data_IF_547574945404
#
_entry.id   IF_547574945404
#
_cell.length_a   1.000
_cell.length_b   1.000
_cell.length_c   1.000
_cell.angle_alpha   90.00
_cell.angle_beta   90.00
_cell.angle_gamma   90.00
#
_symmetry.space_group_name_H-M   'P 1'
#
loop_
_entity.id
_entity.type
_entity.pdbx_description
1 polymer ?
#
# COMPACT_ATOMS: atom_id res chain seq x y z
N UNK A 1 -16.68 27.64 -17.42
CA UNK A 1 -17.26 26.83 -16.10
C UNK A 1 -17.01 25.44 -16.43
N UNK A 2 -16.02 24.64 -15.99
CA UNK A 2 -15.63 23.59 -16.53
C UNK A 2 -16.99 22.29 -15.86
N UNK A 3 -17.40 21.96 -17.08
CA UNK A 3 -18.23 20.74 -16.48
C UNK A 3 -17.50 20.36 -15.72
N UNK A 4 -18.73 20.23 -14.45
CA UNK A 4 -18.15 19.03 -13.40
C UNK A 4 -17.92 17.52 -13.61
N UNK A 5 -16.60 17.25 -13.61
CA UNK A 5 -15.49 16.22 -13.94
C UNK A 5 -15.63 15.01 -13.02
N UNK A 6 -17.00 14.27 -13.30
CA UNK A 6 -17.91 13.59 -12.21
C UNK A 6 -16.87 12.31 -12.16
N UNK A 7 -15.67 12.17 -12.82
CA UNK A 7 -14.46 11.39 -12.23
C UNK A 7 -13.86 11.64 -11.14
N UNK A 8 -13.47 13.06 -10.76
CA UNK A 8 -12.96 13.25 -9.63
C UNK A 8 -14.11 13.18 -8.29
N UNK A 9 -15.11 12.63 -7.97
CA UNK A 9 -16.05 12.22 -7.39
C UNK A 9 -16.17 10.95 -6.95
N UNK A 10 -15.79 10.28 -7.40
CA UNK A 10 -15.43 8.60 -7.03
C UNK A 10 -13.72 8.12 -6.51
N UNK A 11 -13.30 9.11 -7.18
CA UNK A 11 -11.95 8.77 -6.82
C UNK A 11 -11.26 9.04 -4.94
N UNK A 12 -12.37 9.61 -4.34
CA UNK A 12 -12.38 10.12 -3.10
C UNK A 12 -13.11 9.57 -2.34
N UNK A 13 -13.33 8.69 -1.28
CA UNK A 13 -14.54 8.25 -0.98
C UNK A 13 -15.10 8.91 0.88
N UNK A 14 -16.37 9.24 1.27
CA UNK A 14 -16.71 9.86 2.60
C UNK A 14 -15.82 9.21 3.45
N UNK A 15 -15.13 9.55 4.49
CA UNK A 15 -15.19 9.40 6.12
C UNK A 15 -16.26 8.28 6.35
N UNK A 16 -15.78 7.15 7.09
CA UNK A 16 -16.42 6.10 7.97
C UNK A 16 -15.32 5.28 8.52
N UNK A 17 -16.19 5.51 10.48
CA UNK A 17 -15.32 5.28 11.21
C UNK A 17 -16.30 3.97 11.62
N UNK A 18 -15.02 2.86 11.46
CA UNK A 18 -15.36 1.54 12.39
C UNK A 18 -15.79 0.24 11.26
N UNK A 19 -16.03 0.80 9.73
CA UNK A 19 -16.09 0.14 9.11
C UNK A 19 -15.27 -1.33 8.94
N UNK A 20 -13.66 -1.07 9.30
CA UNK A 20 -13.19 -2.39 9.38
C UNK A 20 -13.22 -3.25 10.56
N UNK A 21 -13.94 -2.74 12.02
CA UNK A 21 -14.58 -3.14 12.72
C UNK A 21 -14.32 -4.93 12.53
N UNK A 22 -15.40 -5.22 11.83
CA UNK A 22 -15.88 -6.53 11.77
C UNK A 22 -14.70 -7.79 11.17
N UNK A 23 -13.46 -6.94 10.46
CA UNK A 23 -12.53 -7.52 9.95
C UNK A 23 -11.65 -7.92 10.88
N UNK A 24 -11.54 -6.24 11.72
CA UNK A 24 -9.90 -6.70 13.04
C UNK A 24 -10.44 -7.71 14.01
N UNK A 25 -11.90 -8.01 14.25
CA UNK A 25 -12.55 -8.48 15.79
C UNK A 25 -12.60 -10.41 14.70
N UNK A 26 -12.31 -10.00 13.24
CA UNK A 26 -12.65 -12.03 13.09
C UNK A 26 -11.68 -12.43 13.15
N UNK A 27 -11.82 -13.60 13.50
CA UNK A 27 -10.93 -14.66 13.02
C UNK A 27 -10.32 -15.14 12.04
N UNK A 28 -10.65 -14.59 10.69
CA UNK A 28 -10.03 -14.61 9.37
C UNK A 28 -8.69 -14.17 9.82
N UNK A 29 -7.48 -15.02 8.63
CA UNK A 29 -6.25 -14.55 8.71
C UNK A 29 -5.89 -14.74 7.65
N UNK A 30 -5.02 -13.51 7.11
CA UNK A 30 -4.62 -13.08 5.69
C UNK A 30 -3.17 -13.87 5.72
N UNK A 31 -2.78 -14.07 6.21
CA UNK A 31 -1.50 -15.03 6.37
C UNK A 31 -1.21 -15.59 7.80
N UNK A 32 -0.03 -16.43 7.84
CA UNK A 32 0.23 -16.88 9.90
C UNK A 32 1.14 -16.08 10.48
N UNK A 33 1.50 -14.83 9.97
CA UNK A 33 2.04 -14.33 10.44
C UNK A 33 1.03 -13.06 11.87
N UNK A 34 -0.50 -13.45 11.32
CA UNK A 34 -1.05 -12.34 11.77
C UNK A 34 -0.85 -12.03 13.49
N UNK A 35 -0.25 -12.99 13.99
CA UNK A 35 -0.28 -13.04 15.60
C UNK A 35 0.75 -12.57 16.00
N UNK A 36 1.78 -13.12 15.26
CA UNK A 36 3.25 -12.38 15.49
C UNK A 36 3.28 -10.75 15.75
N UNK A 37 2.80 -10.13 14.32
CA UNK A 37 2.51 -8.67 14.59
C UNK A 37 1.81 -7.88 15.43
N UNK A 38 0.62 -8.29 15.60
CA UNK A 38 -0.63 -7.83 16.64
C UNK A 38 0.10 -8.23 18.20
N UNK A 39 1.00 -9.37 18.32
CA UNK A 39 1.89 -9.25 19.90
C UNK A 39 3.25 -8.44 19.83
N UNK A 40 3.37 -8.29 18.23
CA UNK A 40 4.63 -7.69 18.25
C UNK A 40 5.98 -8.23 18.36
N UNK A 41 5.85 -9.48 18.67
CA UNK A 41 7.15 -10.58 18.37
C UNK A 41 7.54 -10.74 17.50
N UNK A 42 7.08 -10.48 16.24
CA UNK A 42 7.71 -10.46 15.14
C UNK A 42 9.19 -9.78 14.68
N UNK A 43 10.11 -10.03 14.72
CA UNK A 43 11.46 -9.30 14.24
C UNK A 43 11.54 -8.59 12.97
N UNK A 44 12.80 -7.05 12.96
CA UNK A 44 12.29 -6.77 11.71
C UNK A 44 12.83 -7.00 10.70
N UNK A 45 13.70 -7.87 10.89
CA UNK A 45 14.85 -9.06 9.67
C UNK A 45 13.76 -9.85 8.99
N UNK A 46 12.87 -10.22 9.78
CA UNK A 46 12.03 -11.44 9.70
C UNK A 46 11.35 -10.68 8.62
N UNK A 47 10.61 -9.59 8.89
CA UNK A 47 9.52 -9.01 7.74
C UNK A 47 10.32 -8.22 6.70
N UNK A 48 11.66 -7.77 6.90
CA UNK A 48 12.07 -7.32 5.91
C UNK A 48 12.37 -8.82 5.19
N UNK A 49 12.49 -9.87 5.30
CA UNK A 49 12.88 -10.94 4.63
C UNK A 49 11.45 -11.49 4.14
N UNK A 50 10.87 -11.42 4.71
CA UNK A 50 9.13 -11.92 3.79
C UNK A 50 8.86 -10.44 2.96
N UNK A 51 8.85 -9.38 3.20
CA UNK A 51 8.57 -8.38 2.34
C UNK A 51 9.45 -8.86 0.72
N UNK A 52 10.82 -9.14 1.04
CA UNK A 52 12.00 -9.34 0.14
C UNK A 52 11.96 -10.39 -0.82
N UNK A 53 11.48 -11.43 -0.29
CA UNK A 53 11.78 -12.92 -0.68
C UNK A 53 9.78 -13.01 -1.91
N UNK A 54 9.02 -12.81 -1.65
CA UNK A 54 7.77 -12.71 -1.69
C UNK A 54 7.40 -14.20 -2.24
N UNK A 55 7.94 -15.17 -1.60
CA UNK A 55 7.43 -16.15 -1.76
C UNK A 55 6.45 -17.11 -1.21
N UNK A 56 5.68 -17.42 -1.91
CA UNK A 56 4.46 -18.23 -1.39
C UNK A 56 3.08 -17.06 -0.98
N UNK A 57 3.54 -15.84 -1.91
CA UNK A 57 2.59 -14.63 -1.95
C UNK A 57 1.86 -14.45 -3.25
N UNK A 58 0.92 -14.22 -3.68
CA UNK A 58 -0.13 -13.92 -4.89
C UNK A 58 0.19 -12.57 -5.37
N UNK A 59 0.38 -12.24 -6.68
CA UNK A 59 0.46 -11.05 -7.01
C UNK A 59 1.73 -10.12 -6.40
N UNK A 60 3.24 -10.85 -6.46
CA UNK A 60 4.18 -10.14 -6.41
C UNK A 60 4.39 -8.72 -7.11
N UNK A 61 5.15 -7.74 -6.49
CA UNK A 61 5.40 -6.69 -7.56
C UNK A 61 5.13 -6.61 -9.24
N UNK A 62 6.15 -7.50 -9.42
CA UNK A 62 6.27 -7.46 -11.20
C UNK A 62 5.48 -8.26 -11.40
N UNK A 63 3.95 -9.03 -11.15
CA UNK A 63 3.07 -9.10 -11.59
C UNK A 63 1.93 -8.36 -11.27
N UNK A 64 1.71 -7.97 -10.06
CA UNK A 64 0.52 -6.71 -9.91
C UNK A 64 1.03 -5.22 -10.96
N UNK A 65 2.39 -5.51 -11.73
CA UNK A 65 2.57 -4.42 -12.36
C UNK A 65 1.53 -4.64 -13.90
N UNK A 66 1.96 -5.72 -14.37
CA UNK A 66 1.10 -6.64 -15.34
C UNK A 66 -0.69 -6.08 -15.53
N UNK A 67 -1.10 -6.75 -14.01
CA UNK A 67 -2.16 -6.23 -13.35
C UNK A 67 -2.79 -4.99 -13.65
N UNK A 68 -2.33 -3.60 -13.16
CA UNK A 68 -2.60 -2.40 -13.43
C UNK A 68 -2.21 -2.03 -14.73
N UNK A 69 -1.05 -2.51 -15.61
CA UNK A 69 -1.71 -2.11 -16.96
C UNK A 69 -2.64 -2.63 -17.66
N UNK A 70 -2.73 -3.66 -16.81
CA UNK A 70 -4.46 -4.14 -17.81
C UNK A 70 -5.66 -2.85 -17.45
N UNK A 71 -5.60 -2.56 -16.27
CA UNK A 71 -6.80 -1.50 -16.36
C UNK A 71 -6.72 -0.27 -16.69
N UNK A 72 -5.35 -0.08 -17.59
CA UNK A 72 -5.42 1.15 -18.78
C UNK A 72 -6.14 0.69 -19.97
N UNK A 73 -6.60 -0.61 -20.65
CA UNK A 73 -7.42 -0.83 -21.26
C UNK A 73 -9.09 -1.15 -21.12
N UNK A 74 -9.26 -0.73 -19.43
CA UNK A 74 -10.41 -1.17 -19.49
C UNK A 74 -11.33 0.22 -20.28
N UNK A 75 -12.57 0.11 -20.80
CA UNK A 75 -12.66 1.59 -21.46
C UNK A 75 -13.02 2.76 -20.48
N UNK A 76 -12.84 3.66 -20.81
CA UNK A 76 -13.34 4.88 -20.42
C UNK A 76 -14.47 5.18 -19.82
N UNK A 77 -15.12 5.34 -18.42
CA UNK A 77 -16.84 5.20 -18.23
C UNK A 77 -17.79 6.42 -19.03
N UNK A 78 -18.13 6.18 -20.03
CA UNK A 78 -18.95 7.36 -20.85
C UNK A 78 -20.09 7.98 -19.67
N UNK A 79 -20.35 7.08 -18.93
CA UNK A 79 -20.99 7.48 -18.04
C UNK A 79 -20.98 6.96 -16.58
N UNK A 80 -20.71 7.83 -15.61
CA UNK A 80 -20.18 7.58 -14.50
C UNK A 80 -20.80 6.87 -13.18
N UNK A 81 -22.08 7.57 -13.52
CA UNK A 81 -23.49 6.46 -12.74
C UNK A 81 -23.44 5.17 -12.84
N UNK A 82 -22.64 4.40 -14.26
CA UNK A 82 -22.78 3.31 -14.22
C UNK A 82 -21.58 2.47 -14.11
N UNK A 83 -21.99 1.22 -12.54
CA UNK A 83 -20.51 0.37 -12.77
C UNK A 83 -20.78 -0.91 -13.04
N UNK A 84 -19.95 -0.78 -14.19
CA UNK A 84 -19.82 -2.53 -14.98
C UNK A 84 -19.17 -3.36 -14.33
N UNK A 85 -19.21 -4.97 -15.23
CA UNK A 85 -17.67 -6.05 -14.94
C UNK A 85 -16.49 -5.36 -15.91
N UNK A 86 -15.66 -6.23 -15.26
CA UNK A 86 -14.33 -5.30 -15.85
C UNK A 86 -14.24 -6.18 -16.83
N UNK A 87 -12.94 -6.19 -17.62
CA UNK A 87 -12.66 -7.24 -18.46
C UNK A 87 -12.14 -8.19 -18.07
N UNK A 88 -12.37 -9.62 -17.85
CA UNK A 88 -12.46 -11.14 -17.31
C UNK A 88 -10.40 -11.06 -17.85
N UNK A 89 -9.90 -11.56 -16.86
CA UNK A 89 -8.59 -11.91 -16.63
C UNK A 89 -8.27 -12.45 -16.07
N UNK A 90 -8.62 -13.89 -15.98
CA UNK A 90 -7.89 -14.95 -15.09
C UNK A 90 -6.92 -15.19 -13.91
N UNK A 91 -5.64 -14.30 -14.36
CA UNK A 91 -4.48 -14.13 -13.87
C UNK A 91 -4.42 -13.01 -13.44
N UNK A 92 -5.01 -11.86 -13.21
CA UNK A 92 -5.53 -10.93 -13.07
C UNK A 92 -6.30 -11.18 -11.08
N UNK A 93 -7.45 -11.47 -11.76
CA UNK A 93 -8.60 -12.25 -10.63
C UNK A 93 -7.45 -13.25 -9.47
N UNK A 94 -6.87 -14.30 -10.26
CA UNK A 94 -6.26 -15.07 -9.35
C UNK A 94 -5.68 -14.52 -8.17
N UNK A 95 -4.99 -13.54 -8.91
CA UNK A 95 -3.39 -12.66 -8.22
C UNK A 95 -3.85 -11.71 -7.26
N UNK A 96 -5.16 -11.40 -7.52
CA UNK A 96 -5.54 -10.34 -6.57
C UNK A 96 -6.69 -10.57 -5.47
N UNK A 97 -7.18 -11.79 -5.86
CA UNK A 97 -8.36 -12.41 -5.23
C UNK A 97 -7.75 -13.88 -4.26
N UNK A 98 -6.48 -13.97 -4.29
CA UNK A 98 -5.75 -15.26 -3.46
C UNK A 98 -5.40 -14.67 -2.45
N UNK A 99 -5.24 -15.15 -1.30
CA UNK A 99 -4.78 -15.44 -0.14
C UNK A 99 -3.14 -16.37 -0.19
N UNK A 100 -2.32 -16.27 0.43
CA UNK A 100 -1.68 -15.19 1.45
C UNK A 100 -1.11 -13.96 1.13
N UNK A 101 -1.23 -13.22 1.93
CA UNK A 101 -1.18 -11.31 1.49
C UNK A 101 -0.54 -10.67 2.39
N UNK A 102 0.86 -10.21 2.34
CA UNK A 102 1.38 -9.64 3.14
C UNK A 102 2.09 -7.90 3.03
N UNK A 103 2.57 -6.94 3.26
CA UNK A 103 4.13 -6.35 2.94
C UNK A 103 3.09 -5.78 1.67
N UNK A 104 4.24 -4.99 1.12
CA UNK A 104 3.45 -4.62 -0.56
C UNK A 104 2.92 -5.68 -1.60
N UNK A 105 2.46 -6.54 -0.99
CA UNK A 105 1.03 -7.48 -1.85
C UNK A 105 0.00 -7.27 -1.31
N UNK A 106 -0.33 -6.34 -0.60
CA UNK A 106 -1.43 -5.87 0.52
C UNK A 106 -1.69 -4.75 -0.31
N UNK A 107 -0.50 -3.72 -0.57
CA UNK A 107 -0.81 -2.86 -1.29
C UNK A 107 -1.07 -3.14 -3.01
N UNK A 108 -0.52 -3.30 -3.88
CA UNK A 108 -0.69 -3.92 -4.48
C UNK A 108 -1.69 -4.38 -5.32
N UNK A 109 -2.16 -5.47 -4.48
CA UNK A 109 -3.78 -5.82 -4.14
C UNK A 109 -4.68 -4.76 -4.46
N UNK A 110 -4.73 -4.34 -3.21
CA UNK A 110 -5.89 -3.03 -3.30
C UNK A 110 -5.68 -1.72 -4.10
N UNK A 111 -4.25 -1.46 -4.40
CA UNK A 111 -4.83 -0.88 -5.51
C UNK A 111 -5.21 -1.22 -6.57
N UNK A 112 -4.76 -2.79 -7.39
CA UNK A 112 -5.60 -2.86 -8.31
C UNK A 112 -6.76 -2.76 -8.19
N UNK A 113 -7.60 -3.27 -7.48
CA UNK A 113 -9.17 -2.85 -7.23
C UNK A 113 -9.76 -1.71 -7.17
N UNK A 114 -8.77 -0.56 -6.11
CA UNK A 114 -9.44 0.93 -6.40
C UNK A 114 -8.72 1.76 -7.44
N UNK A 115 -7.96 1.15 -8.51
CA UNK A 115 -8.13 1.75 -9.97
C UNK A 115 -9.14 1.36 -10.80
N UNK A 116 -9.62 -0.47 -10.66
CA UNK A 116 -10.83 -0.77 -11.30
C UNK A 116 -11.82 -0.21 -10.69
N UNK A 117 -12.30 0.43 -9.73
CA UNK A 117 -13.51 0.63 -9.11
C UNK A 117 -13.47 2.48 -9.55
N UNK A 118 -12.59 2.98 -8.97
CA UNK A 118 -12.12 4.51 -9.09
C UNK A 118 -12.26 4.91 -10.35
N UNK A 119 -11.30 4.16 -10.92
CA UNK A 119 -10.97 5.42 -12.38
C UNK A 119 -11.79 4.94 -13.57
N UNK A 120 -11.80 2.96 -13.45
CA UNK A 120 -12.48 2.25 -14.42
C UNK A 120 -13.70 2.36 -14.30
N UNK A 121 -14.24 2.91 -13.33
CA UNK A 121 -15.78 2.28 -13.00
C UNK A 121 -16.14 0.80 -13.07
N UNK A 122 -15.66 -0.09 -13.43
CA UNK A 122 -15.79 -1.20 -13.01
C UNK A 122 -15.67 -2.62 -11.65
N UNK A 123 -16.10 -3.25 -11.72
CA UNK A 123 -16.16 -4.63 -10.61
C UNK A 123 -15.02 -5.79 -11.11
N UNK A 124 -14.70 -6.60 -10.42
CA UNK A 124 -14.10 -7.94 -10.80
C UNK A 124 -15.27 -9.10 -10.39
N UNK A 125 -15.44 -8.85 -9.64
CA UNK A 125 -16.39 -10.30 -9.26
C UNK A 125 -17.75 -9.56 -8.69
N UNK A 126 -18.27 -8.48 -7.96
CA UNK A 126 -19.36 -7.96 -7.62
C UNK A 126 -19.05 -6.54 -6.97
N UNK A 127 -19.85 -5.67 -6.79
CA UNK A 127 -19.29 -4.69 -5.88
C UNK A 127 -19.37 -4.51 -4.93
N UNK A 128 -20.07 -5.42 -4.43
CA UNK A 128 -20.44 -5.83 -2.83
C UNK A 128 -19.29 -6.77 -2.44
N UNK A 129 -18.65 -7.51 -3.30
CA UNK A 129 -17.52 -8.49 -3.06
C UNK A 129 -16.48 -7.80 -2.97
N UNK A 130 -16.12 -6.70 -4.22
CA UNK A 130 -14.46 -6.09 -4.41
C UNK A 130 -14.85 -5.33 -3.23
N UNK A 131 -15.84 -4.76 -2.87
CA UNK A 131 -15.97 -3.64 -1.58
C UNK A 131 -15.51 -4.28 -0.52
N UNK A 132 -15.95 -5.67 -0.20
CA UNK A 132 -15.48 -6.43 1.29
C UNK A 132 -14.06 -6.44 0.98
N UNK A 133 -13.87 -7.13 -0.06
CA UNK A 133 -12.12 -7.35 -0.66
C UNK A 133 -11.06 -6.15 -0.38
N UNK A 134 -11.40 -4.98 -0.42
CA UNK A 134 -11.09 -3.41 0.15
C UNK A 134 -11.17 -3.47 1.55
N UNK A 135 -12.51 -3.91 2.30
CA UNK A 135 -12.49 -4.18 4.05
C UNK A 135 -11.38 -4.68 4.59
N UNK A 136 -11.42 -5.63 3.99
CA UNK A 136 -10.34 -7.07 4.85
C UNK A 136 -8.96 -6.31 4.39
N UNK A 137 -8.74 -6.24 2.76
CA UNK A 137 -7.35 -5.83 2.62
C UNK A 137 -6.46 -4.39 3.47
N UNK A 138 -7.78 -3.80 4.07
CA UNK A 138 -7.59 -2.35 4.65
C UNK A 138 -7.60 -2.63 5.85
N UNK A 139 -8.07 -3.64 6.66
CA UNK A 139 -7.66 -4.48 7.82
C UNK A 139 -6.37 -4.78 8.17
N UNK A 140 -5.96 -5.48 7.14
CA UNK A 140 -4.84 -6.03 7.45
C UNK A 140 -3.74 -4.85 7.33
N UNK A 141 -3.72 -4.29 6.68
CA UNK A 141 -2.94 -3.19 6.18
C UNK A 141 -2.76 -2.29 7.37
N UNK A 142 -4.02 -1.66 8.41
CA UNK A 142 -4.44 -0.90 8.85
C UNK A 142 -3.72 -2.20 10.40
N UNK A 143 -3.59 -3.41 10.83
CA UNK A 143 -2.68 -4.35 11.31
C UNK A 143 -1.25 -4.17 11.21
N UNK A 144 -0.76 -4.39 9.88
CA UNK A 144 0.40 -3.29 9.80
C UNK A 144 1.16 -2.56 9.94
N UNK A 145 0.14 -1.12 9.90
CA UNK A 145 0.60 -0.10 10.14
C UNK A 145 0.98 0.04 11.62
N UNK A 146 -0.17 -0.61 12.41
CA UNK A 146 0.23 -0.62 13.74
C UNK A 146 1.49 -1.18 14.36
N UNK A 147 1.27 -2.26 13.77
CA UNK A 147 3.15 -3.31 13.86
C UNK A 147 3.94 -2.56 13.12
N UNK A 148 4.37 -1.72 12.19
CA UNK A 148 5.39 -0.92 11.62
C UNK A 148 5.58 0.45 12.72
N UNK A 149 4.34 1.03 13.07
CA UNK A 149 4.68 2.48 14.03
C UNK A 149 5.17 1.90 15.55
N UNK A 150 4.70 0.44 15.79
CA UNK A 150 4.63 -0.27 16.70
C UNK A 150 6.39 -0.43 17.05
N UNK A 151 7.05 -0.61 16.14
CA UNK A 151 8.27 -1.32 15.63
C UNK A 151 9.34 -0.22 15.06
N UNK A 152 9.09 1.20 15.37
CA UNK A 152 9.30 2.45 14.97
C UNK A 152 9.95 3.13 13.68
N UNK A 153 8.53 2.52 12.79
CA UNK A 153 8.72 2.85 11.54
C UNK A 153 9.50 2.35 10.64
N UNK A 154 9.86 1.70 10.66
CA UNK A 154 11.59 0.97 10.46
C UNK A 154 11.21 0.70 8.91
N UNK A 155 10.14 0.27 8.01
CA UNK A 155 9.61 0.30 6.93
C UNK A 155 8.84 1.83 6.53
N UNK A 156 9.22 3.08 5.87
CA UNK A 156 8.46 4.34 5.78
C UNK A 156 7.37 4.02 4.91
N UNK A 157 8.11 3.50 3.72
CA UNK A 157 7.64 3.47 2.04
C UNK A 157 6.22 3.00 2.15
N UNK A 158 6.56 1.43 2.71
CA UNK A 158 5.01 0.63 3.04
C UNK A 158 4.24 1.50 3.75
N UNK A 159 4.49 2.10 5.13
CA UNK A 159 3.95 2.67 6.27
C UNK A 159 2.71 3.54 5.07
N UNK A 160 3.62 4.27 4.68
CA UNK A 160 2.71 5.25 3.90
C UNK A 160 2.11 5.01 2.70
N UNK A 161 2.16 3.94 1.97
CA UNK A 161 1.46 3.29 0.87
C UNK A 161 0.08 2.75 1.42
N UNK A 162 0.19 1.99 2.83
CA UNK A 162 -0.64 1.76 3.61
C UNK A 162 -2.07 3.31 4.17
N UNK A 163 -1.16 4.52 4.62
CA UNK A 163 -1.95 5.16 5.29
C UNK A 163 -2.53 6.42 3.47
N UNK A 164 -1.89 5.92 2.89
CA UNK A 164 -2.43 6.62 1.33
C UNK A 164 -3.82 5.72 0.90
N UNK A 165 -3.05 4.53 0.61
CA UNK A 165 -4.41 4.26 -0.44
C UNK A 165 -5.58 3.57 0.47
N UNK A 166 -5.71 3.24 2.08
CA UNK A 166 -6.54 3.15 2.59
C UNK A 166 -7.25 4.78 3.50
N UNK A 167 -6.50 5.44 3.52
CA UNK A 167 -6.88 6.98 4.04
C UNK A 167 -7.83 7.09 2.66
N UNK A 168 -7.27 7.49 0.60
CA UNK A 168 -7.84 7.54 0.03
C UNK A 168 -9.45 6.87 -0.09
N UNK A 169 -9.65 5.64 0.24
CA UNK A 169 -10.79 5.02 0.85
C UNK A 169 -11.49 5.47 1.76
N UNK A 170 -11.34 6.30 2.47
CA UNK A 170 -11.92 6.88 3.51
C UNK A 170 -12.06 6.27 4.87
N UNK A 171 -11.19 4.90 5.00
CA UNK A 171 -10.93 4.59 6.42
C UNK A 171 -10.58 5.34 7.42
N UNK A 172 -10.94 5.70 8.44
CA UNK A 172 -10.91 7.04 9.19
C UNK A 172 -9.52 6.18 10.59
N UNK A 173 -9.47 4.29 10.49
CA UNK A 173 -8.49 3.96 11.02
C UNK A 173 -7.21 4.69 11.20
N UNK A 174 -6.62 5.21 9.95
CA UNK A 174 -5.43 5.39 9.35
C UNK A 174 -5.30 7.21 9.17
N UNK A 175 -6.41 7.64 9.81
CA UNK A 175 -6.26 9.41 10.31
C UNK A 175 -5.38 9.84 11.52
N UNK A 176 -4.91 9.31 12.06
CA UNK A 176 -4.35 9.46 13.25
C UNK A 176 -3.11 10.38 13.92
N UNK A 177 -3.69 11.64 14.67
CA UNK A 177 -2.79 12.76 15.16
C UNK A 177 -1.21 12.27 14.63
N UNK A 178 -0.41 10.86 16.09
CA UNK A 178 0.44 10.77 16.39
C UNK A 178 1.12 10.45 14.70
N UNK A 179 0.58 9.27 14.02
CA UNK A 179 1.33 9.08 12.94
C UNK A 179 1.50 10.41 12.03
N UNK A 180 0.19 11.48 11.46
CA UNK A 180 0.85 12.69 11.35
C UNK A 180 1.51 13.20 11.20
N UNK A 181 2.08 13.27 12.48
CA UNK A 181 2.99 14.37 13.75
C UNK A 181 4.55 13.32 13.13
N UNK A 182 4.21 12.13 12.96
CA UNK A 182 5.32 11.59 12.96
C UNK A 182 6.25 11.49 11.31
N UNK A 183 5.22 11.29 10.64
CA UNK A 183 5.03 11.51 9.13
C UNK A 183 6.16 12.38 8.74
N UNK A 184 5.41 13.94 9.33
CA UNK A 184 6.12 15.23 8.75
C UNK A 184 7.01 14.63 9.73
N UNK A 185 7.77 14.50 10.23
CA UNK A 185 9.06 14.65 11.31
C UNK A 185 10.01 13.29 10.76
N UNK A 186 9.76 13.32 9.28
CA UNK A 186 10.86 12.49 8.45
C UNK A 186 11.29 13.30 7.29
N UNK A 187 10.63 14.42 7.23
CA UNK A 187 10.94 15.58 6.35
C UNK A 187 11.96 16.22 6.21
N UNK A 188 13.24 16.24 5.91
CA UNK A 188 14.44 16.80 6.15
C UNK A 188 14.20 18.31 6.04
N UNK A 189 15.39 19.21 6.37
CA UNK A 189 15.37 20.93 6.04
C UNK A 189 15.13 20.99 4.54
N UNK A 190 14.86 20.21 3.77
CA UNK A 190 14.86 20.47 2.47
C UNK A 190 13.29 20.13 1.96
N UNK A 191 12.54 19.58 3.01
CA UNK A 191 11.47 19.31 3.11
C UNK A 191 11.32 17.73 2.18
N UNK A 192 12.66 16.58 2.23
CA UNK A 192 12.51 15.91 1.33
C UNK A 192 12.30 14.45 2.33
N UNK A 193 11.76 13.50 2.36
CA UNK A 193 12.05 11.88 2.86
C UNK A 193 12.83 11.25 1.95
N UNK A 194 13.11 10.12 2.89
CA UNK A 194 13.94 9.01 2.81
C UNK A 194 13.54 7.56 3.16
N UNK A 195 13.45 6.41 2.54
CA UNK A 195 12.80 5.18 3.06
C UNK A 195 14.39 5.02 4.44
N UNK A 196 14.12 4.40 5.57
CA UNK A 196 14.45 3.92 6.77
C UNK A 196 15.94 3.61 6.47
N UNK A 197 17.07 4.37 6.78
CA UNK A 197 18.59 3.37 6.91
C UNK A 197 18.37 1.55 6.84
N UNK A 198 17.56 2.11 7.86
CA UNK A 198 17.79 0.33 8.61
C UNK A 198 16.71 -0.86 7.60
N UNK A 199 15.73 -0.08 6.75
CA UNK A 199 15.05 -1.15 5.95
C UNK A 199 16.20 -1.44 4.40
N UNK A 200 16.42 -0.19 4.33
CA UNK A 200 17.74 -0.38 2.83
C UNK A 200 18.67 -1.05 3.43
N UNK A 201 19.38 -1.10 4.74
CA UNK A 201 20.08 -1.93 4.92
C UNK A 201 20.27 -3.35 4.92
N UNK A 202 19.03 -3.52 5.91
CA UNK A 202 18.60 -5.00 5.40
C UNK A 202 17.99 -5.81 4.50
N UNK A 203 17.20 -5.17 3.56
CA UNK A 203 16.81 -5.12 2.19
C UNK A 203 18.36 -5.39 1.12
N UNK A 204 19.05 -4.37 1.51
CA UNK A 204 20.25 -4.75 0.62
C UNK A 204 21.35 -5.92 1.13
N UNK A 205 21.14 -6.31 2.31
CA UNK A 205 22.10 -7.12 2.81
C UNK A 205 21.68 -8.89 2.61
N UNK A 206 20.14 -8.54 2.36
CA UNK A 206 19.36 -9.86 1.93
C UNK A 206 19.82 -9.91 0.57
N UNK A 207 19.04 -9.15 -0.68
CA UNK A 207 20.03 -9.02 -1.73
C UNK A 207 21.04 -10.05 -2.41
N UNK A 208 22.12 -9.16 -1.81
CA UNK A 208 23.52 -9.80 -1.35
C UNK A 208 23.52 -10.95 -1.29
N UNK A 209 22.94 -11.40 -0.10
CA UNK A 209 23.19 -12.84 0.54
C UNK A 209 22.58 -13.63 -0.36
N UNK A 210 21.48 -13.14 -1.32
CA UNK A 210 20.32 -13.90 -2.30
C UNK A 210 21.44 -14.25 -3.31
N UNK A 211 22.07 -13.06 -4.01
CA UNK A 211 22.78 -13.20 -5.71
C UNK A 211 24.47 -13.85 -5.29
N UNK A 212 25.27 -13.86 -4.25
CA UNK A 212 26.04 -14.41 -3.58
C UNK A 212 27.36 -13.02 -3.61
N UNK A 213 28.15 -12.91 -2.66
CA UNK A 213 28.95 -11.57 -2.40
C UNK A 213 30.41 -12.01 -3.68
N UNK A 214 30.46 -13.10 -4.41
CA UNK A 214 31.46 -13.09 -5.40
C UNK A 214 30.64 -12.55 -6.93
N UNK A 215 29.21 -12.35 -6.84
CA UNK A 215 29.13 -11.67 -8.08
C UNK A 215 29.52 -10.40 -8.32
N UNK A 216 29.45 -10.10 -9.48
CA UNK A 216 29.65 -8.59 -10.42
C UNK A 216 28.45 -7.93 -9.87
N UNK A 217 27.66 -8.26 -9.77
CA UNK A 217 26.01 -6.89 -9.92
C UNK A 217 26.18 -6.82 -8.34
N UNK A 218 26.95 -7.45 -6.73
CA UNK A 218 27.11 -6.74 -5.96
C UNK A 218 27.94 -5.32 -5.54
N UNK A 219 29.01 -5.02 -6.26
CA UNK A 219 29.66 -3.65 -6.47
C UNK A 219 28.31 -2.83 -7.13
N UNK A 220 27.26 -3.44 -8.23
CA UNK A 220 26.25 -1.85 -8.64
C UNK A 220 25.86 -1.96 -7.06
N UNK A 221 25.01 -3.39 -6.75
CA UNK A 221 24.38 -2.65 -5.44
C UNK A 221 24.44 -1.85 -4.30
N UNK A 222 25.78 -2.00 -3.99
CA UNK A 222 26.36 -1.20 -2.78
C UNK A 222 26.48 -0.12 -3.62
N UNK A 223 27.19 0.21 -4.71
CA UNK A 223 27.02 1.56 -4.99
C UNK A 223 25.98 2.37 -5.23
N UNK A 224 24.93 1.54 -5.46
CA UNK A 224 23.13 2.09 -6.01
C UNK A 224 22.65 2.32 -4.36
N UNK A 225 22.70 1.83 -3.60
CA UNK A 225 22.35 1.92 -2.09
C UNK A 225 23.44 2.97 -1.00
N UNK A 226 24.60 3.27 -1.91
CA UNK A 226 25.54 4.58 -1.59
C UNK A 226 24.66 5.22 -2.20
N UNK A 227 24.51 5.68 -3.29
CA UNK A 227 23.61 6.78 -4.30
C UNK A 227 22.08 7.09 -3.46
N UNK A 228 21.65 6.01 -3.38
CA UNK A 228 20.52 5.90 -2.77
C UNK A 228 20.25 7.04 -1.69
N UNK A 229 21.52 6.56 -0.34
CA UNK A 229 21.68 7.38 0.60
C UNK A 229 22.02 8.87 0.29
N UNK A 230 22.57 8.88 -0.50
CA UNK A 230 22.92 10.23 -1.19
C UNK A 230 22.13 11.14 -2.00
N UNK A 231 21.29 10.76 -2.04
CA UNK A 231 20.41 11.07 -3.08
C UNK A 231 19.38 12.06 -2.54
N UNK A 232 18.77 13.31 -2.88
CA UNK A 232 18.30 14.45 -1.79
C UNK A 232 16.72 14.04 -1.39
N UNK A 233 16.46 13.39 -2.73
CA UNK A 233 14.97 12.63 -2.06
C UNK A 233 14.60 12.11 -3.06
N UNK A 234 13.87 10.87 -2.12
CA UNK A 234 12.90 9.59 -2.48
C UNK A 234 11.55 9.82 -3.28
N UNK A 235 11.53 9.76 -4.58
CA UNK A 235 10.36 10.25 -5.43
C UNK A 235 9.00 9.53 -4.92
N UNK A 236 9.32 8.33 -4.48
CA UNK A 236 7.86 7.33 -4.12
C UNK A 236 7.53 7.65 -2.44
N UNK A 237 8.01 7.36 -1.69
CA UNK A 237 7.92 8.18 -0.51
C UNK A 237 6.85 9.60 -0.56
N UNK A 238 7.60 10.55 -0.81
CA UNK A 238 7.46 11.69 -1.57
C UNK A 238 6.00 11.82 -1.70
N UNK A 239 5.66 11.41 -2.47
CA UNK A 239 4.79 10.71 -3.71
C UNK A 239 3.06 10.54 -2.98
N UNK A 240 3.37 9.42 -1.64
CA UNK A 240 2.80 9.46 -0.88
C UNK A 240 2.23 10.19 0.06
N UNK A 241 3.56 10.55 0.87
CA UNK A 241 3.13 11.21 1.68
C UNK A 241 2.51 12.66 1.44
N UNK A 242 2.35 13.41 0.00
CA UNK A 242 1.68 14.38 -0.43
C UNK A 242 0.29 14.17 -0.57
N UNK A 243 -0.16 12.79 -0.68
CA UNK A 243 -1.02 12.39 -0.28
C UNK A 243 -2.09 11.83 1.05
N UNK A 244 -0.82 11.70 1.96
CA UNK A 244 -1.08 11.23 3.17
C UNK A 244 -1.38 12.93 3.72
N UNK A 245 -0.51 13.91 3.57
CA UNK A 245 -1.33 15.08 3.98
C UNK A 245 -2.37 15.76 3.13
N UNK A 246 -2.49 15.59 1.93
CA UNK A 246 -3.83 16.13 1.65
C UNK A 246 -4.97 15.56 2.36
N UNK A 247 -4.96 14.38 2.63
CA UNK A 247 -6.25 13.56 3.28
C UNK A 247 -6.39 14.12 4.77
N UNK A 248 -5.31 14.17 5.25
CA UNK A 248 -5.17 14.61 6.64
C UNK A 248 -5.86 15.87 6.99
N UNK A 249 -5.36 16.74 5.84
CA UNK A 249 -6.19 18.05 5.67
C UNK A 249 -7.55 18.29 5.66
N UNK A 250 -7.84 17.24 4.58
CA UNK A 250 -9.64 16.86 4.33
C UNK A 250 -10.05 16.12 4.99
N UNK A 251 -9.22 15.66 5.95
CA UNK A 251 -10.29 14.58 7.16
C UNK A 251 -10.30 15.72 8.45
N UNK A 252 -9.24 16.69 8.68
CA UNK A 252 -9.36 18.16 9.20
C UNK A 252 -10.69 18.73 9.30
N UNK A 253 -10.52 19.21 8.14
CA UNK A 253 -11.32 20.41 7.81
C UNK A 253 -12.99 19.38 7.99
N UNK A 254 -12.96 18.31 7.70
CA UNK A 254 -14.77 17.41 7.78
C UNK A 254 -15.34 17.67 9.40
N UNK A 255 -14.25 17.92 10.19
CA UNK A 255 -14.29 17.78 11.72
C UNK A 255 -14.14 18.99 12.68
N UNK A 256 -13.90 19.66 11.87
CA UNK A 256 -14.26 21.48 12.52
C UNK A 256 -15.68 22.02 12.42
#
# INVERSE_FOLDING_TARGET
>A
MFKDDGAQIYSIRGFNKGRLKRWLHSNFEMHEYVEDMDTITMPREKYVQITETGKGYHIVMKSSDVCLARVIFEPEPIDVSEVKSCRSDNYCYRGIHSTPSISYHLTHRLLNIMLRNQARRCYMTSVAEDDSLMDQLCAFMYREAVYLARRGFFARDLFLEHLTLCGMLGYEEFHRRNWYKKVISWMDQKGCIKESRNFNYNSTALFIKRIGEGNKLVKHVRKKFYRDLLDDCDTHPMALLMVVLAHGIRYAAHHL
#
